data_IF_481436820144
#
_entry.id   IF_481436820144
#
_cell.length_a   1.000
_cell.length_b   1.000
_cell.length_c   1.000
_cell.angle_alpha   90.00
_cell.angle_beta   90.00
_cell.angle_gamma   90.00
#
_symmetry.space_group_name_H-M   'P 1'
#
loop_
_entity.id
_entity.type
_entity.pdbx_description
1 polymer ?
#
# COMPACT_ATOMS: atom_id res chain seq x y z
N UNK A 1 -26.96 14.30 16.66
CA UNK A 1 -24.97 14.47 16.88
C UNK A 1 -23.91 13.17 15.88
N UNK A 2 -23.77 13.67 15.17
CA UNK A 2 -22.90 12.67 14.56
C UNK A 2 -22.33 13.52 13.36
N UNK A 3 -21.29 14.25 14.52
CA UNK A 3 -19.92 15.51 13.50
C UNK A 3 -18.84 14.64 12.47
N UNK A 4 -18.65 13.28 12.94
CA UNK A 4 -18.08 12.15 11.81
C UNK A 4 -18.80 11.39 11.12
N UNK A 5 -18.70 11.39 9.76
CA UNK A 5 -19.33 10.57 9.06
C UNK A 5 -18.41 10.01 7.92
N UNK A 6 -17.75 8.86 8.31
CA UNK A 6 -16.53 7.76 7.60
C UNK A 6 -17.19 7.33 6.51
N UNK A 7 -16.16 7.75 5.23
CA UNK A 7 -16.42 7.40 4.14
C UNK A 7 -15.95 6.26 3.83
N UNK A 8 -16.72 5.00 4.13
CA UNK A 8 -16.27 3.70 3.52
C UNK A 8 -15.63 3.06 2.44
N UNK A 9 -16.73 3.86 1.10
CA UNK A 9 -16.52 3.48 -0.05
C UNK A 9 -15.09 4.34 -0.29
N UNK A 10 -14.53 5.53 0.37
CA UNK A 10 -12.68 6.06 -0.22
C UNK A 10 -11.83 5.59 0.33
N UNK A 11 -12.16 4.61 1.84
CA UNK A 11 -11.08 3.59 2.51
C UNK A 11 -11.11 3.11 1.77
N UNK A 12 -12.10 1.62 0.96
CA UNK A 12 -12.14 0.88 0.47
C UNK A 12 -10.83 1.01 -0.88
N UNK A 13 -11.65 1.65 -1.72
CA UNK A 13 -10.70 2.26 -2.81
C UNK A 13 -9.59 2.55 -2.69
N UNK A 14 -9.19 3.56 -1.43
CA UNK A 14 -7.71 3.61 -1.21
C UNK A 14 -7.10 2.43 -0.76
N UNK A 15 -7.55 1.41 -0.01
CA UNK A 15 -6.94 0.11 0.23
C UNK A 15 -6.26 -0.85 -1.51
N UNK A 16 -7.55 -0.66 -2.10
CA UNK A 16 -7.30 -1.25 -3.41
C UNK A 16 -6.40 -0.75 -4.68
N UNK A 17 -6.24 0.82 -4.23
CA UNK A 17 -5.51 1.54 -5.42
C UNK A 17 -3.80 1.16 -4.44
N UNK A 18 -4.14 1.09 -3.47
CA UNK A 18 -2.32 1.19 -2.61
C UNK A 18 -1.73 -0.54 -2.75
N UNK A 19 -2.90 -1.62 -2.88
CA UNK A 19 -2.76 -3.22 -2.52
C UNK A 19 -1.91 -3.27 -4.75
N UNK A 20 -2.71 -2.35 -5.46
CA UNK A 20 -2.53 -1.95 -7.04
C UNK A 20 -1.06 -1.74 -6.90
N UNK A 21 -0.79 -0.67 -6.63
CA UNK A 21 0.34 0.03 -6.52
C UNK A 21 1.38 -0.60 -6.10
N UNK A 22 1.04 -1.83 -4.75
CA UNK A 22 2.65 -2.47 -4.66
C UNK A 22 2.44 -3.58 -5.54
N UNK A 23 1.70 -4.28 -5.90
CA UNK A 23 1.60 -5.27 -7.05
C UNK A 23 2.93 -5.13 -8.00
N UNK A 24 2.46 -3.62 -8.52
CA UNK A 24 3.00 -3.02 -9.53
C UNK A 24 4.84 -3.00 -9.10
N UNK A 25 4.99 -2.36 -8.31
CA UNK A 25 6.47 -1.89 -7.79
C UNK A 25 7.06 -3.45 -7.66
N UNK A 26 6.38 -4.10 -6.82
CA UNK A 26 7.09 -5.61 -6.85
C UNK A 26 6.90 -6.27 -8.17
N UNK A 27 6.47 -6.06 -8.76
CA UNK A 27 6.73 -7.19 -10.53
C UNK A 27 7.62 -6.12 -11.56
N UNK A 28 7.96 -5.36 -10.83
CA UNK A 28 9.21 -4.34 -11.59
C UNK A 28 10.12 -5.74 -11.69
N UNK A 29 10.99 -6.31 -12.66
CA UNK A 29 11.83 -7.37 -12.35
C UNK A 29 13.28 -6.07 -12.50
N UNK A 30 14.34 -6.64 -11.74
CA UNK A 30 15.70 -5.91 -12.36
C UNK A 30 16.11 -6.56 -13.32
N UNK A 31 15.75 -5.61 -14.86
CA UNK A 31 16.46 -6.25 -15.73
C UNK A 31 18.13 -5.31 -15.83
N UNK A 32 18.41 -5.25 -14.89
CA UNK A 32 19.90 -4.57 -14.79
C UNK A 32 21.52 -5.80 -15.53
N UNK A 33 20.58 -7.39 -15.26
CA UNK A 33 21.82 -8.17 -15.29
C UNK A 33 21.86 -8.25 -16.63
N UNK A 34 21.07 -8.21 -17.60
CA UNK A 34 21.04 -8.35 -18.95
C UNK A 34 21.87 -7.54 -19.74
N UNK A 35 21.89 -6.16 -19.40
CA UNK A 35 22.59 -5.64 -20.03
C UNK A 35 23.97 -4.96 -19.48
N UNK A 36 24.80 -5.85 -18.40
CA UNK A 36 25.43 -6.09 -17.98
C UNK A 36 26.71 -6.28 -19.09
N UNK A 37 26.75 -6.86 -20.16
CA UNK A 37 27.03 -7.55 -21.10
C UNK A 37 27.70 -6.38 -22.52
N UNK A 38 26.69 -5.46 -22.32
CA UNK A 38 26.49 -4.43 -23.33
C UNK A 38 27.39 -3.56 -22.91
N UNK A 39 27.82 -3.23 -21.73
CA UNK A 39 28.17 -1.83 -21.29
C UNK A 39 29.49 -1.87 -21.43
N UNK A 40 29.86 -2.18 -22.80
CA UNK A 40 31.64 -1.98 -23.31
C UNK A 40 32.89 -1.09 -22.19
N UNK A 41 32.04 -0.20 -21.77
CA UNK A 41 32.55 0.62 -20.79
C UNK A 41 32.73 0.46 -19.44
N UNK A 42 33.97 0.33 -18.21
CA UNK A 42 33.70 -0.22 -17.38
C UNK A 42 32.70 0.91 -16.22
N UNK A 43 33.33 2.29 -16.40
CA UNK A 43 32.71 3.12 -16.04
C UNK A 43 31.03 3.04 -15.76
N UNK A 44 30.78 3.25 -16.96
CA UNK A 44 29.66 3.00 -17.26
C UNK A 44 28.74 2.23 -17.20
N UNK A 45 28.99 0.80 -16.81
CA UNK A 45 28.95 -0.84 -15.93
C UNK A 45 28.68 -0.12 -14.52
N UNK A 46 29.44 0.33 -13.67
CA UNK A 46 29.64 0.72 -12.86
C UNK A 46 28.76 1.89 -12.66
N UNK A 47 28.18 2.82 -13.08
CA UNK A 47 27.62 3.93 -12.90
C UNK A 47 26.45 2.89 -12.98
N UNK A 48 25.87 2.12 -14.03
CA UNK A 48 24.51 1.90 -14.40
C UNK A 48 24.30 0.54 -13.05
N UNK A 49 25.01 -0.17 -12.72
CA UNK A 49 24.84 -0.80 -11.42
C UNK A 49 24.67 0.20 -10.06
N UNK A 50 25.08 0.73 -9.94
CA UNK A 50 25.12 1.91 -8.99
C UNK A 50 23.69 2.04 -8.90
N UNK A 51 23.38 2.79 -9.97
CA UNK A 51 21.71 3.03 -10.92
C UNK A 51 20.59 2.00 -9.87
N UNK A 52 20.88 0.53 -10.76
CA UNK A 52 20.32 -0.40 -10.57
C UNK A 52 20.07 -0.38 -9.28
N UNK A 53 20.70 -0.49 -8.25
CA UNK A 53 20.84 -0.87 -6.86
C UNK A 53 20.03 0.06 -6.04
N UNK A 54 20.23 1.60 -6.36
CA UNK A 54 19.44 2.82 -5.92
C UNK A 54 17.78 2.51 -6.48
N UNK A 55 17.64 1.70 -7.51
CA UNK A 55 16.18 2.12 -7.96
C UNK A 55 15.40 0.86 -6.94
N UNK A 56 16.28 -0.21 -7.21
CA UNK A 56 15.26 -1.63 -6.27
C UNK A 56 15.46 -1.04 -4.72
N UNK A 57 16.55 -0.56 -4.17
CA UNK A 57 16.21 -0.01 -2.59
C UNK A 57 15.12 0.63 -2.73
N UNK A 58 15.09 1.95 -3.47
CA UNK A 58 13.89 2.86 -3.36
C UNK A 58 12.76 1.95 -3.63
N UNK A 59 12.37 1.38 -4.77
CA UNK A 59 11.42 0.77 -4.75
C UNK A 59 10.80 -0.78 -4.46
N UNK A 60 11.61 -0.63 -3.42
CA UNK A 60 11.14 -2.00 -2.41
C UNK A 60 11.10 -0.79 -1.18
N UNK A 61 11.62 0.11 -1.10
CA UNK A 61 11.45 0.96 0.86
C UNK A 61 9.74 1.59 -0.08
N UNK A 62 9.47 2.07 -1.30
CA UNK A 62 8.34 2.09 -1.57
C UNK A 62 6.76 1.21 -1.63
N UNK A 63 7.51 -0.07 -2.10
CA UNK A 63 6.29 -0.99 -1.83
C UNK A 63 5.79 -1.61 -0.59
N UNK A 64 7.23 -1.31 0.73
CA UNK A 64 6.67 -1.77 2.05
C UNK A 64 5.47 -0.58 2.56
N UNK A 65 6.05 0.98 2.04
CA UNK A 65 5.12 2.08 2.57
C UNK A 65 4.03 2.07 2.35
N UNK A 66 3.70 1.31 1.00
CA UNK A 66 2.50 1.13 0.85
C UNK A 66 1.52 0.18 1.49
N UNK A 67 2.55 -0.67 1.10
CA UNK A 67 1.65 -1.91 2.49
C UNK A 67 1.19 -1.05 3.72
N UNK A 68 2.02 -1.05 4.80
CA UNK A 68 1.96 -0.16 6.31
C UNK A 68 0.71 0.46 5.44
N UNK A 69 0.85 1.83 4.59
CA UNK A 69 -0.62 2.65 4.77
C UNK A 69 -1.53 1.65 4.69
N UNK A 70 -1.86 0.68 3.58
CA UNK A 70 -2.82 -0.43 3.34
C UNK A 70 -3.21 -1.10 4.69
N UNK A 71 -2.53 -1.48 5.33
CA UNK A 71 -2.84 -2.04 6.89
C UNK A 71 -3.36 -0.64 7.95
N UNK A 72 -2.52 0.05 7.87
CA UNK A 72 -3.53 1.22 8.82
C UNK A 72 -5.02 1.81 7.97
N UNK A 73 -5.53 1.99 6.89
CA UNK A 73 -6.52 1.77 6.53
C UNK A 73 -7.58 1.17 6.08
N UNK A 74 -7.00 -0.25 6.59
CA UNK A 74 -7.53 -1.80 6.56
C UNK A 74 -8.34 -1.59 8.46
N UNK A 75 -7.59 -1.61 9.15
CA UNK A 75 -7.32 -1.32 10.29
C UNK A 75 -8.62 -0.22 10.92
N UNK A 76 -8.44 0.63 10.39
CA UNK A 76 -9.52 2.12 10.38
C UNK A 76 -10.61 1.52 9.95
N UNK A 77 -11.14 1.04 8.53
CA UNK A 77 -12.04 0.41 8.53
C UNK A 77 -12.61 -0.37 9.00
N UNK A 78 -11.90 -1.78 9.74
CA UNK A 78 -12.76 -2.73 10.76
C UNK A 78 -13.22 -1.86 12.16
N UNK A 79 -12.01 -1.17 12.47
CA UNK A 79 -12.74 -0.37 13.90
C UNK A 79 -13.88 0.15 13.34
N UNK A 80 -14.04 1.67 12.85
CA UNK A 80 -15.32 1.89 12.53
C UNK A 80 -16.34 0.78 12.35
N UNK A 81 -16.61 -0.02 11.28
CA UNK A 81 -17.47 -0.83 11.17
C UNK A 81 -17.76 -1.72 12.27
N UNK A 82 -17.02 -2.29 13.50
CA UNK A 82 -17.13 -2.64 14.70
C UNK A 82 -17.83 -1.46 15.61
N UNK A 83 -17.56 -0.75 15.75
CA UNK A 83 -18.08 0.89 16.09
C UNK A 83 -19.64 0.47 16.29
N UNK A 84 -19.68 0.91 14.62
CA UNK A 84 -20.99 0.78 13.59
C UNK A 84 -22.12 -0.51 13.90
N UNK A 85 -21.60 -1.59 14.07
CA UNK A 85 -22.17 -2.28 14.94
C UNK A 85 -22.21 -3.00 16.12
N UNK A 86 -21.72 -2.56 16.74
CA UNK A 86 -22.29 -2.41 18.08
C UNK A 86 -22.81 -1.37 18.80
N UNK A 87 -23.01 -0.10 17.71
CA UNK A 87 -24.14 1.06 18.24
C UNK A 87 -25.36 0.49 17.75
N UNK A 88 -25.19 -0.26 16.56
CA UNK A 88 -26.51 -0.79 15.94
C UNK A 88 -27.62 -1.73 17.00
N UNK A 89 -26.27 -2.68 17.25
CA UNK A 89 -26.82 -3.26 18.41
C UNK A 89 -27.42 -3.00 19.84
N UNK A 90 -26.98 -2.01 20.30
CA UNK A 90 -27.28 -1.30 21.85
C UNK A 90 -28.55 -0.78 21.07
N UNK A 91 -28.78 0.18 19.97
CA UNK A 91 -29.82 0.64 19.50
C UNK A 91 -31.47 -0.41 19.75
N UNK A 92 -30.84 -1.58 18.70
CA UNK A 92 -32.18 -2.70 18.52
C UNK A 92 -32.42 -2.86 20.13
N UNK A 93 -31.33 -3.36 20.85
CA UNK A 93 -31.85 -3.84 22.64
C UNK A 93 -32.52 -2.54 22.98
N UNK A 94 -32.03 -1.14 22.96
CA UNK A 94 -33.01 -0.38 23.62
C UNK A 94 -34.29 0.12 23.33
N UNK A 95 -34.88 -0.74 22.10
CA UNK A 95 -36.25 -0.74 21.08
C UNK A 95 -37.33 -1.50 21.73
N UNK A 96 -36.21 -2.69 22.29
CA UNK A 96 -37.01 -4.40 22.38
C UNK A 96 -37.08 -4.25 23.91
N UNK A 97 -36.45 -3.35 24.98
CA UNK A 97 -36.88 -3.37 26.52
C UNK A 97 -37.55 -2.18 26.61
#
# INVERSE_FOLDING_TARGET
MADLKVDYYRLEDSERVMSQLKSEFDGIEDDVSDSTSVWSHPKVRDAMGDFAGNMDYNRKKLSQKLQDCGEKVSNTLETFRGADAELAKQLDEEREG
#
